data_IF_972242208868
#
_entry.id   IF_972242208868
#
_cell.length_a   1.000
_cell.length_b   1.000
_cell.length_c   1.000
_cell.angle_alpha   90.00
_cell.angle_beta   90.00
_cell.angle_gamma   90.00
#
_symmetry.space_group_name_H-M   'P 1'
#
loop_
_entity.id
_entity.type
_entity.pdbx_description
1 polymer ?
#
# COMPACT_ATOMS: atom_id res chain seq x y z
N UNK A 1 20.59 -13.47 12.19
CA UNK A 1 21.29 -14.42 11.73
C UNK A 1 21.90 -13.91 10.25
N UNK A 2 22.37 -15.02 10.13
CA UNK A 2 23.69 -14.61 8.75
C UNK A 2 22.95 -15.10 7.70
N UNK A 3 23.18 -14.43 6.93
CA UNK A 3 22.28 -14.38 5.54
C UNK A 3 23.21 -14.07 4.45
N UNK A 4 23.51 -14.88 3.32
CA UNK A 4 24.33 -14.20 2.18
C UNK A 4 23.49 -13.57 1.40
N UNK A 5 23.58 -12.46 0.53
CA UNK A 5 23.24 -11.61 -0.52
C UNK A 5 22.03 -13.00 -1.31
N UNK A 6 22.51 -13.53 -1.65
CA UNK A 6 21.72 -14.62 -2.54
C UNK A 6 20.25 -15.54 -1.51
N UNK A 7 20.88 -15.64 -0.27
CA UNK A 7 19.70 -16.05 0.73
C UNK A 7 18.66 -14.40 0.49
N UNK A 8 19.40 -13.83 1.53
CA UNK A 8 18.21 -12.64 1.40
C UNK A 8 17.75 -12.70 0.00
N UNK A 9 18.05 -12.16 -1.00
CA UNK A 9 17.38 -12.29 -2.67
C UNK A 9 16.52 -12.94 -2.77
N UNK A 10 16.57 -14.34 -2.52
CA UNK A 10 15.64 -14.96 -2.43
C UNK A 10 14.19 -15.42 -1.61
N UNK A 11 14.89 -14.75 -0.58
CA UNK A 11 13.65 -14.09 0.77
C UNK A 11 13.02 -12.90 0.04
N UNK A 12 13.43 -12.08 -0.73
CA UNK A 12 12.30 -11.30 -0.98
C UNK A 12 11.82 -11.13 -2.31
N UNK A 13 12.57 -12.45 -3.19
CA UNK A 13 11.85 -12.25 -4.43
C UNK A 13 10.96 -12.79 -4.06
N UNK A 14 10.82 -14.15 -3.08
CA UNK A 14 9.90 -14.79 -2.62
C UNK A 14 8.22 -13.97 -2.37
N UNK A 15 8.83 -12.87 -1.16
CA UNK A 15 7.61 -12.03 -1.06
C UNK A 15 7.35 -10.69 -1.69
N UNK A 16 7.61 -10.84 -3.29
CA UNK A 16 7.25 -10.15 -4.21
C UNK A 16 7.68 -8.79 -3.78
N UNK A 17 9.07 -8.92 -3.27
CA UNK A 17 9.93 -7.27 -3.06
C UNK A 17 11.53 -7.73 -3.64
N UNK A 18 12.23 -6.29 -4.16
CA UNK A 18 13.84 -6.59 -4.19
C UNK A 18 14.33 -5.74 -3.25
N UNK A 19 15.43 -6.17 -2.55
CA UNK A 19 16.49 -4.95 -1.26
C UNK A 19 16.37 -4.00 -2.15
N UNK A 20 16.44 -2.53 -1.67
CA UNK A 20 16.36 -1.23 -2.80
C UNK A 20 17.84 -0.10 -1.71
N UNK A 21 18.47 -1.34 -1.00
CA UNK A 21 19.60 -0.65 0.01
C UNK A 21 20.53 -0.98 -0.14
N UNK A 22 22.09 -0.78 0.41
CA UNK A 22 23.73 -1.78 0.27
C UNK A 22 23.15 -2.46 1.39
N UNK A 23 23.42 -3.95 1.05
CA UNK A 23 23.54 -5.54 1.64
C UNK A 23 24.68 -5.15 2.90
N UNK A 24 24.42 -5.81 4.00
CA UNK A 24 25.19 -6.03 4.97
C UNK A 24 26.69 -6.59 4.74
N UNK A 25 27.99 -6.21 4.79
CA UNK A 25 29.03 -6.03 4.64
C UNK A 25 29.34 -7.81 5.48
N UNK A 26 28.95 -7.89 6.68
CA UNK A 26 28.95 -8.64 7.37
C UNK A 26 28.06 -9.60 7.30
N UNK A 27 27.18 -9.49 6.37
CA UNK A 27 26.04 -10.70 6.43
C UNK A 27 25.01 -10.93 7.44
N UNK A 28 24.72 -10.13 8.29
CA UNK A 28 24.18 -10.31 9.34
C UNK A 28 23.04 -9.24 9.45
N UNK A 29 21.64 -10.28 9.68
CA UNK A 29 20.79 -9.38 10.11
C UNK A 29 19.80 -9.94 11.26
N UNK A 30 19.21 -8.75 11.48
CA UNK A 30 18.14 -8.64 12.36
C UNK A 30 16.87 -9.22 12.50
N UNK A 31 16.49 -10.11 12.84
CA UNK A 31 14.84 -10.21 12.22
C UNK A 31 13.78 -8.78 12.29
N UNK A 32 14.14 -8.32 13.38
CA UNK A 32 13.33 -7.17 13.80
C UNK A 32 13.67 -6.22 13.21
N UNK A 33 14.52 -6.33 12.17
CA UNK A 33 15.22 -5.37 11.52
C UNK A 33 14.59 -4.74 10.35
N UNK A 34 14.71 -3.19 9.84
CA UNK A 34 13.70 -2.69 9.15
C UNK A 34 14.59 -2.37 7.82
N UNK A 35 13.86 -3.42 6.57
CA UNK A 35 15.19 -2.83 5.33
C UNK A 35 13.92 -2.32 4.32
N UNK A 36 15.07 -1.87 3.70
CA UNK A 36 14.34 -0.85 3.15
C UNK A 36 13.99 -1.61 1.39
N UNK A 37 13.00 -1.83 0.53
CA UNK A 37 13.01 -2.70 -0.34
C UNK A 37 11.92 -1.84 -1.63
N UNK A 38 12.09 -2.72 -2.63
CA UNK A 38 10.74 -1.86 -3.91
C UNK A 38 10.24 -3.02 -3.97
N UNK A 39 9.06 -2.88 -4.35
CA UNK A 39 7.61 -3.57 -4.70
C UNK A 39 8.07 -4.15 -6.35
N UNK A 40 8.38 -4.93 -6.65
CA UNK A 40 8.59 -6.04 -7.68
C UNK A 40 6.91 -5.55 -8.83
N UNK A 41 6.20 -5.52 -8.37
CA UNK A 41 5.02 -5.04 -8.77
C UNK A 41 4.30 -3.77 -8.93
N UNK A 42 4.48 -2.78 -7.83
CA UNK A 42 4.24 -1.66 -8.15
C UNK A 42 5.02 -0.58 -8.39
N UNK A 43 6.41 -1.16 -7.93
CA UNK A 43 7.26 -0.18 -7.92
C UNK A 43 7.32 0.39 -6.41
N UNK A 44 6.64 0.21 -5.66
CA UNK A 44 6.34 1.37 -3.96
C UNK A 44 7.31 0.80 -3.23
N UNK A 45 8.12 1.93 -2.95
CA UNK A 45 9.27 1.41 -1.82
C UNK A 45 8.98 1.79 -0.56
N UNK A 46 9.31 1.00 0.42
CA UNK A 46 8.95 0.64 1.74
C UNK A 46 10.13 0.06 2.79
N UNK A 47 9.71 0.42 3.85
CA UNK A 47 10.67 -0.28 4.81
C UNK A 47 9.40 -1.54 5.62
N UNK A 48 10.14 -2.60 5.50
CA UNK A 48 9.57 -3.82 5.93
C UNK A 48 10.15 -4.57 7.15
N UNK A 49 9.78 -5.23 8.24
CA UNK A 49 10.65 -5.50 8.91
C UNK A 49 11.16 -7.39 8.66
N UNK A 50 12.34 -7.57 8.35
CA UNK A 50 12.80 -8.97 7.90
C UNK A 50 11.61 -10.27 8.54
N UNK A 51 11.16 -9.98 10.04
CA UNK A 51 10.72 -11.24 10.15
C UNK A 51 9.43 -10.88 9.99
N UNK A 52 8.55 -9.97 9.52
CA UNK A 52 7.30 -9.48 8.53
C UNK A 52 7.55 -10.22 7.60
N UNK A 53 8.57 -10.05 6.68
CA UNK A 53 8.93 -10.77 5.19
C UNK A 53 9.23 -12.16 5.24
N UNK A 54 9.54 -12.84 6.57
CA UNK A 54 9.35 -14.32 6.49
C UNK A 54 8.49 -15.18 7.02
N UNK A 55 7.43 -14.34 7.75
CA UNK A 55 6.19 -15.00 7.99
C UNK A 55 5.22 -14.76 7.04
N UNK A 56 5.43 -13.65 5.94
CA UNK A 56 4.19 -13.55 4.52
C UNK A 56 4.81 -14.68 3.50
N UNK A 57 6.44 -14.93 3.91
CA UNK A 57 6.59 -15.90 3.15
C UNK A 57 5.88 -17.54 3.59
N UNK A 58 6.23 -17.32 4.60
CA UNK A 58 5.43 -18.82 4.99
C UNK A 58 4.34 -19.30 5.23
N UNK A 59 3.50 -18.01 5.29
CA UNK A 59 1.59 -18.07 5.20
C UNK A 59 1.74 -17.81 3.02
N UNK A 60 2.49 -17.90 2.07
CA UNK A 60 2.69 -17.78 0.87
C UNK A 60 1.89 -16.44 0.58
N UNK A 61 1.45 -15.31 1.48
CA UNK A 61 1.48 -13.91 1.10
C UNK A 61 2.49 -12.79 0.80
N UNK A 62 1.98 -11.98 -0.35
CA UNK A 62 2.83 -10.78 -0.93
C UNK A 62 2.95 -9.77 0.00
N UNK A 63 4.26 -9.15 0.13
CA UNK A 63 4.54 -8.20 1.68
C UNK A 63 4.30 -6.67 1.36
N UNK A 64 3.92 -6.31 -0.04
CA UNK A 64 3.68 -5.19 -0.48
C UNK A 64 2.38 -4.13 0.02
N UNK A 65 2.36 -3.19 1.04
CA UNK A 65 0.88 -2.76 1.92
C UNK A 65 0.92 -2.34 0.89
N UNK A 66 0.94 -1.36 -0.05
CA UNK A 66 0.44 -0.44 -1.57
C UNK A 66 -0.80 -1.49 -2.26
N UNK A 67 0.09 -2.81 -2.70
CA UNK A 67 -0.70 -3.60 -3.27
C UNK A 67 -2.06 -4.74 -2.22
N UNK A 68 -1.60 -4.57 -1.34
CA UNK A 68 -2.31 -5.27 -0.06
C UNK A 68 -3.90 -4.30 0.10
N UNK A 69 -3.42 -2.52 0.28
CA UNK A 69 -4.40 -2.14 0.36
C UNK A 69 -5.42 -1.46 -0.98
N UNK A 70 -4.77 -1.94 -2.11
CA UNK A 70 -5.72 -1.60 -2.87
C UNK A 70 -6.13 -2.43 -3.51
N UNK A 71 -5.59 -4.13 -3.56
CA UNK A 71 -6.40 -5.16 -3.08
C UNK A 71 -7.91 -4.98 -1.90
N UNK A 72 -7.62 -4.72 -1.16
CA UNK A 72 -8.58 -4.72 0.13
C UNK A 72 -9.52 -3.53 -0.61
N UNK A 73 -9.54 -2.39 -0.75
CA UNK A 73 -10.19 -1.70 -1.39
C UNK A 73 -11.30 -2.27 -2.40
N UNK A 74 -10.79 -2.77 -3.43
CA UNK A 74 -12.00 -3.48 -4.64
C UNK A 74 -12.58 -4.38 -3.70
N UNK A 75 -11.83 -5.37 -2.90
CA UNK A 75 -12.62 -6.50 -2.39
C UNK A 75 -13.79 -6.03 -1.64
N UNK A 76 -13.15 -4.82 -0.65
CA UNK A 76 -14.35 -4.14 0.16
C UNK A 76 -15.44 -3.47 -0.37
N UNK A 77 -15.02 -2.83 -1.54
CA UNK A 77 -15.97 -2.32 -3.15
C UNK A 77 -16.82 -3.40 -3.61
N UNK A 78 -16.91 -4.39 -3.88
CA UNK A 78 -17.46 -5.68 -3.99
C UNK A 78 -18.28 -6.01 -3.22
N UNK A 79 -18.49 -6.18 -1.56
CA UNK A 79 -18.62 -6.72 -0.84
C UNK A 79 -20.03 -5.32 -0.47
N UNK A 80 -19.16 -4.22 -0.63
CA UNK A 80 -20.48 -3.63 -0.27
C UNK A 80 -21.36 -2.62 -1.33
N UNK A 81 -21.64 -3.51 -2.71
CA UNK A 81 -22.05 -3.00 -3.57
C UNK A 81 -23.06 -3.70 -3.79
N UNK A 82 -22.84 -5.72 -3.23
CA UNK A 82 -23.46 -6.01 -3.08
C UNK A 82 -24.57 -5.95 -2.04
N UNK A 83 -24.26 -5.62 -1.22
CA UNK A 83 -24.84 -5.14 0.14
C UNK A 83 -26.20 -4.06 -0.35
N UNK A 84 -25.44 -3.32 -1.14
CA UNK A 84 -26.27 -1.66 -1.44
C UNK A 84 -27.21 -2.89 -2.55
N UNK A 85 -26.77 -3.00 -3.68
CA UNK A 85 -27.67 -3.84 -4.46
C UNK A 85 -28.84 -5.15 -3.84
N UNK A 86 -28.39 -5.55 -2.76
CA UNK A 86 -29.39 -6.38 -1.88
C UNK A 86 -30.30 -5.32 -1.27
N UNK A 87 -29.84 -4.09 -0.57
CA UNK A 87 -31.24 -3.44 -0.61
C UNK A 87 -32.42 -2.79 -1.09
N UNK A 88 -31.25 -2.30 -2.27
CA UNK A 88 -32.17 -2.01 -3.25
C UNK A 88 -33.32 -3.07 -4.31
N UNK A 89 -32.98 -3.82 -4.14
CA UNK A 89 -33.76 -4.93 -4.49
C UNK A 89 -34.83 -5.55 -3.64
N UNK A 90 -34.59 -5.43 -2.13
CA UNK A 90 -35.62 -4.90 -1.39
C UNK A 90 -36.47 -3.54 -1.21
N UNK A 91 -36.75 -2.65 -2.25
CA UNK A 91 -37.37 -1.80 -1.85
C UNK A 91 -36.87 -0.42 -1.39
N UNK A 92 -35.26 -0.22 -1.24
CA UNK A 92 -34.67 0.62 -0.46
C UNK A 92 -34.38 1.44 -1.43
N UNK A 93 -34.51 3.05 -1.66
CA UNK A 93 -34.52 3.63 -3.01
C UNK A 93 -32.83 4.47 -2.50
N UNK A 94 -32.11 4.76 -3.80
CA UNK A 94 -30.80 5.34 -3.61
C UNK A 94 -30.85 6.68 -2.74
N UNK A 95 -32.07 7.12 -2.73
CA UNK A 95 -31.97 8.27 -1.97
C UNK A 95 -31.69 7.89 -0.71
N UNK A 96 -33.13 7.11 -0.34
CA UNK A 96 -33.16 6.59 1.48
C UNK A 96 -31.72 6.21 1.54
N UNK A 97 -30.97 5.80 1.11
CA UNK A 97 -29.58 5.16 1.11
C UNK A 97 -28.53 5.95 1.29
N UNK A 98 -29.01 7.16 0.90
CA UNK A 98 -27.82 8.47 0.58
C UNK A 98 -28.43 9.06 1.73
N UNK A 99 -29.76 9.63 2.39
CA UNK A 99 -30.35 9.62 3.55
C UNK A 99 -30.18 8.79 5.41
N UNK A 100 -29.49 8.16 4.85
CA UNK A 100 -29.20 7.53 5.80
C UNK A 100 -27.71 6.86 5.88
N UNK A 101 -27.08 7.78 5.07
CA UNK A 101 -25.38 7.51 4.56
C UNK A 101 -24.70 6.26 4.52
N UNK A 102 -25.67 5.52 4.01
CA UNK A 102 -25.14 3.99 3.21
C UNK A 102 -24.13 4.46 2.14
N UNK A 103 -25.16 4.58 1.10
CA UNK A 103 -23.91 5.59 0.15
C UNK A 103 -23.33 6.88 0.62
N UNK A 104 -22.15 7.12 -0.01
CA UNK A 104 -21.74 8.71 0.12
C UNK A 104 -21.04 9.17 -0.95
N UNK A 105 -21.13 10.13 -1.31
CA UNK A 105 -20.40 11.18 -1.95
C UNK A 105 -18.93 10.95 -2.11
N UNK A 106 -18.09 10.07 -2.36
CA UNK A 106 -16.68 9.61 -2.41
C UNK A 106 -15.89 10.61 -3.16
N UNK A 107 -14.80 10.71 -3.09
CA UNK A 107 -13.72 11.74 -3.75
C UNK A 107 -12.45 11.54 -3.41
N UNK A 108 -11.66 11.43 -4.31
CA UNK A 108 -10.18 11.37 -4.04
C UNK A 108 -9.48 12.84 -3.25
N UNK A 109 -8.75 12.44 -2.36
CA UNK A 109 -7.60 13.38 -1.68
C UNK A 109 -6.66 14.18 -2.71
N UNK A 110 -6.59 15.14 -2.90
CA UNK A 110 -5.91 16.02 -3.23
C UNK A 110 -4.56 15.96 -2.77
N UNK A 111 -3.52 16.33 -3.51
CA UNK A 111 -1.99 16.08 -3.00
C UNK A 111 -1.94 17.23 -1.70
N UNK A 112 -2.35 18.25 -1.71
CA UNK A 112 -2.14 19.01 -0.54
C UNK A 112 -3.05 19.00 0.89
N UNK A 113 -4.16 17.80 0.78
CA UNK A 113 -5.01 17.39 1.57
C UNK A 113 -4.33 16.16 2.50
N UNK A 114 -3.03 15.50 0.88
CA UNK A 114 -2.53 13.99 1.74
C UNK A 114 -1.48 14.60 2.09
N UNK A 115 -0.78 15.66 2.15
CA UNK A 115 0.52 16.82 2.31
C UNK A 115 0.55 16.98 3.52
N UNK A 116 -0.59 17.68 3.65
CA UNK A 116 -1.19 18.63 5.19
C UNK A 116 -1.74 17.65 6.47
N UNK A 117 -2.48 15.92 5.36
CA UNK A 117 -2.63 15.33 6.57
C UNK A 117 -1.27 14.41 7.34
N UNK A 118 -0.21 14.26 6.56
CA UNK A 118 0.90 13.41 6.47
C UNK A 118 1.39 13.94 7.46
N UNK A 119 1.76 15.53 6.96
CA UNK A 119 2.67 16.22 8.01
C UNK A 119 2.15 16.54 9.37
N UNK A 120 0.74 16.59 9.80
CA UNK A 120 -0.33 16.90 10.61
C UNK A 120 0.31 15.33 11.52
N UNK A 121 0.40 14.81 11.09
CA UNK A 121 1.14 13.04 11.85
C UNK A 121 2.18 13.34 12.30
N UNK A 122 3.43 13.75 11.62
CA UNK A 122 4.61 13.76 12.11
C UNK A 122 5.17 13.20 11.02
N UNK A 123 4.65 13.17 9.37
CA UNK A 123 5.50 12.54 8.30
C UNK A 123 5.31 13.36 7.35
N UNK A 124 6.50 13.28 6.30
CA UNK A 124 6.52 13.48 5.18
C UNK A 124 5.81 13.07 4.04
N UNK A 125 4.53 13.39 3.16
CA UNK A 125 4.56 12.88 2.22
C UNK A 125 5.47 12.59 0.97
N UNK A 126 5.79 11.06 0.44
CA UNK A 126 6.93 11.01 -0.45
C UNK A 126 5.88 10.80 -1.60
N UNK A 127 4.92 10.04 -1.71
CA UNK A 127 3.96 9.91 -2.77
C UNK A 127 2.49 9.39 -2.45
N UNK A 128 1.40 9.48 -3.36
CA UNK A 128 0.01 9.16 -3.41
C UNK A 128 -0.36 8.52 -4.50
N UNK A 129 -0.76 6.88 -4.35
CA UNK A 129 -1.32 5.79 -5.16
C UNK A 129 -2.78 6.32 -5.17
N UNK A 130 -3.49 6.25 -6.27
CA UNK A 130 -4.66 5.97 -6.45
C UNK A 130 -5.38 5.00 -6.99
N UNK A 131 -6.10 4.55 -6.00
CA UNK A 131 -6.58 3.03 -6.56
C UNK A 131 -7.72 3.26 -7.83
N UNK A 132 -8.60 2.32 -7.82
CA UNK A 132 -9.70 2.10 -8.67
C UNK A 132 -10.67 3.09 -9.24
N UNK A 133 -11.20 3.21 -7.60
CA UNK A 133 -12.74 4.04 -6.90
C UNK A 133 -12.32 5.33 -6.20
N UNK A 134 -13.00 6.47 -6.30
CA UNK A 134 -12.81 7.49 -5.76
C UNK A 134 -12.60 7.08 -4.08
N UNK A 135 -11.73 7.68 -3.61
CA UNK A 135 -11.21 7.44 -2.07
C UNK A 135 -10.01 6.34 -1.87
N UNK A 136 -10.19 5.40 -2.71
CA UNK A 136 -9.22 4.62 -2.59
C UNK A 136 -7.63 4.99 -2.78
N UNK A 137 -6.99 6.16 -1.70
CA UNK A 137 -6.21 6.40 -1.58
C UNK A 137 -5.20 5.21 -0.58
N UNK A 138 -3.81 5.52 -1.06
CA UNK A 138 -2.76 5.56 -0.77
C UNK A 138 -1.62 6.06 -0.44
N UNK A 139 -1.18 6.78 0.72
CA UNK A 139 -0.45 7.71 0.64
C UNK A 139 0.90 6.63 1.21
N UNK A 140 1.93 7.44 0.75
CA UNK A 140 3.39 6.63 0.87
C UNK A 140 3.86 8.14 2.06
N UNK A 141 4.48 7.60 2.98
CA UNK A 141 4.47 7.99 4.07
C UNK A 141 6.00 7.89 4.73
N UNK A 142 6.82 8.90 4.96
CA UNK A 142 8.04 8.59 5.75
C UNK A 142 8.29 9.34 6.59
N UNK A 143 8.56 8.52 8.37
CA UNK A 143 8.04 9.42 9.46
C UNK A 143 9.22 10.51 9.71
N UNK A 144 8.89 11.57 10.01
CA UNK A 144 9.94 12.65 10.41
C UNK A 144 10.92 12.29 11.64
N UNK A 145 10.34 11.11 12.44
CA UNK A 145 11.45 11.12 13.67
C UNK A 145 12.47 9.65 13.29
N UNK A 146 11.82 9.12 12.88
CA UNK A 146 12.90 7.95 12.30
C UNK A 146 12.89 7.66 11.46
N UNK A 147 12.60 8.48 10.69
CA UNK A 147 12.67 7.89 9.06
C UNK A 147 11.94 6.48 8.25
N UNK A 148 11.70 5.74 8.62
CA UNK A 148 10.63 4.49 8.83
C UNK A 148 9.75 5.13 7.19
N UNK A 149 10.21 4.73 5.97
CA UNK A 149 9.06 4.82 5.05
C UNK A 149 7.67 3.94 4.70
N UNK A 150 6.63 4.48 4.63
CA UNK A 150 5.75 2.96 4.50
C UNK A 150 4.64 3.77 3.91
N UNK A 151 3.43 2.73 2.93
CA UNK A 151 1.95 2.40 2.75
C UNK A 151 1.21 2.76 3.53
N UNK A 152 0.27 3.51 3.03
CA UNK A 152 -0.64 3.60 4.67
C UNK A 152 -2.00 3.84 3.82
N UNK A 153 -3.28 3.68 4.55
CA UNK A 153 -4.08 4.63 4.04
C UNK A 153 -4.42 5.84 4.77
N UNK A 154 -5.26 6.98 4.34
CA UNK A 154 -5.74 8.31 5.13
C UNK A 154 -5.96 7.98 6.69
N UNK A 155 -6.68 7.45 7.08
CA UNK A 155 -6.88 6.53 8.69
C UNK A 155 -5.99 5.86 9.21
N UNK A 156 -4.90 5.58 8.66
CA UNK A 156 -3.92 4.66 9.01
C UNK A 156 -3.07 6.13 9.57
N UNK A 157 -2.39 6.43 8.94
CA UNK A 157 -1.52 7.91 8.42
C UNK A 157 -1.76 8.71 9.80
N UNK A 158 -3.43 9.13 9.87
CA UNK A 158 -3.96 9.63 11.01
C UNK A 158 -3.21 9.44 12.55
N UNK A 159 -3.21 8.00 12.59
CA UNK A 159 -2.50 7.56 13.91
C UNK A 159 -0.90 7.75 14.19
N UNK A 160 -0.21 8.21 13.48
CA UNK A 160 0.86 8.77 13.66
C UNK A 160 1.62 7.48 13.90
N UNK A 161 3.32 7.81 13.67
CA UNK A 161 4.35 6.75 13.74
C UNK A 161 4.83 5.66 14.51
N UNK A 162 4.06 4.36 15.14
CA UNK A 162 4.77 3.25 16.30
C UNK A 162 5.99 3.80 16.87
N UNK A 163 6.91 4.52 16.16
CA UNK A 163 8.14 4.98 16.92
C UNK A 163 8.00 5.63 18.46
N UNK A 164 8.57 4.70 19.16
CA UNK A 164 8.74 5.96 20.61
C UNK A 164 9.85 6.89 20.53
N UNK A 165 9.56 8.10 20.29
CA UNK A 165 9.85 9.33 20.19
C UNK A 165 10.67 9.25 21.42
N UNK A 166 10.93 9.21 22.62
CA UNK A 166 11.58 9.24 23.91
C UNK A 166 12.78 8.27 23.77
N UNK A 167 12.56 6.73 23.09
CA UNK A 167 13.71 6.18 22.66
C UNK A 167 15.08 6.82 21.51
N UNK A 168 14.77 7.88 20.87
CA UNK A 168 15.02 8.33 19.43
C UNK A 168 16.43 9.52 19.51
N UNK A 169 16.75 9.17 21.07
CA UNK A 169 17.37 10.71 21.51
C UNK A 169 19.15 10.00 20.86
N UNK A 170 19.25 9.29 19.58
CA UNK A 170 20.45 8.62 19.35
C UNK A 170 20.35 8.55 17.93
N UNK A 171 19.64 9.69 17.17
CA UNK A 171 20.17 9.61 15.11
C UNK A 171 19.26 8.74 15.25
N UNK A 172 18.41 8.53 13.51
CA UNK A 172 17.74 8.08 12.92
C UNK A 172 17.86 7.53 12.41
N UNK A 173 17.42 5.95 13.19
CA UNK A 173 17.43 4.55 13.07
C UNK A 173 17.47 3.63 11.77
N UNK A 174 16.52 4.56 11.01
CA UNK A 174 16.38 3.89 9.54
C UNK A 174 16.05 5.39 8.41
N UNK A 175 16.58 4.33 7.35
CA UNK A 175 16.23 5.06 5.95
C UNK A 175 17.70 6.75 6.07
N UNK A 176 18.78 6.46 6.07
CA UNK A 176 19.13 7.69 5.06
C UNK A 176 18.47 7.63 3.61
N UNK A 177 18.89 6.59 2.88
CA UNK A 177 18.15 6.10 1.86
C UNK A 177 16.55 6.99 1.87
N UNK A 178 16.38 8.15 1.27
CA UNK A 178 15.40 9.23 1.03
C UNK A 178 15.46 8.48 -0.85
N UNK A 179 14.10 7.87 -1.18
CA UNK A 179 13.82 8.49 -2.70
C UNK A 179 13.35 9.81 -2.38
N UNK A 180 14.09 10.38 -3.75
CA UNK A 180 13.26 11.78 -3.97
C UNK A 180 12.24 11.22 -5.17
N UNK A 181 11.07 11.84 -4.93
CA UNK A 181 10.01 11.91 -5.78
C UNK A 181 10.47 12.33 -6.93
N UNK A 182 10.14 11.31 -7.96
CA UNK A 182 10.25 11.31 -9.58
C UNK A 182 9.78 12.93 -10.12
N UNK A 183 8.81 13.11 -9.52
CA UNK A 183 8.68 13.91 -10.11
C UNK A 183 8.53 15.20 -9.02
N UNK A 184 8.88 16.47 -9.08
CA UNK A 184 9.19 17.26 -8.19
C UNK A 184 7.83 17.86 -7.60
N UNK A 185 7.85 18.31 -6.61
CA UNK A 185 6.39 18.93 -5.55
C UNK A 185 5.83 19.67 -5.95
N UNK A 186 6.34 21.08 -6.56
CA UNK A 186 5.60 21.87 -7.10
C UNK A 186 4.85 21.13 -8.02
N UNK A 187 5.24 20.47 -9.45
CA UNK A 187 4.50 19.89 -10.25
C UNK A 187 3.33 19.02 -9.67
N UNK A 188 3.01 18.55 -8.19
CA UNK A 188 2.36 17.93 -7.77
C UNK A 188 0.94 18.58 -7.68
N UNK A 189 0.47 18.70 -8.46
CA UNK A 189 -1.04 20.04 -7.79
C UNK A 189 -2.18 18.77 -7.75
N UNK A 190 -2.03 17.55 -8.63
CA UNK A 190 -2.80 16.85 -8.70
C UNK A 190 -2.01 15.09 -7.95
N UNK A 191 -2.43 14.44 -7.34
CA UNK A 191 -2.05 13.41 -7.18
C UNK A 191 -0.91 12.64 -8.11
N UNK A 192 0.11 12.32 -8.84
CA UNK A 192 0.78 12.10 -9.68
C UNK A 192 -0.08 10.38 -9.41
N UNK A 193 -1.00 10.13 -10.81
CA UNK A 193 -1.39 8.21 -10.89
C UNK A 193 -0.17 7.86 -11.20
N UNK A 194 0.84 7.72 -9.87
CA UNK A 194 1.71 6.61 -9.89
C UNK A 194 1.76 5.86 -11.38
N UNK A 195 1.91 5.93 -12.37
CA UNK A 195 1.90 4.88 -13.18
C UNK A 195 0.57 4.30 -13.29
N UNK A 196 -0.52 4.22 -12.76
CA UNK A 196 -1.62 3.52 -12.45
C UNK A 196 -0.77 2.00 -12.87
N UNK A 197 -1.96 1.00 -12.42
CA UNK A 197 -2.24 -0.68 -12.51
C UNK A 197 -2.71 -0.33 -14.34
N UNK A 198 -2.32 0.52 -14.90
CA UNK A 198 -1.76 0.15 -16.33
C UNK A 198 -0.84 -1.22 -16.59
N UNK A 199 -0.56 -1.28 -15.95
CA UNK A 199 0.33 -2.81 -15.84
C UNK A 199 -0.43 -3.68 -14.48
N UNK A 200 -0.91 -3.50 -13.65
CA UNK A 200 -1.89 -4.74 -13.03
C UNK A 200 -3.46 -5.13 -13.47
N UNK A 201 -3.39 -3.71 -14.31
CA UNK A 201 -4.90 -4.18 -14.98
C UNK A 201 -4.62 -5.21 -16.18
N UNK A 202 -3.40 -4.99 -16.96
CA UNK A 202 -3.12 -6.40 -17.93
C UNK A 202 -2.80 -7.57 -17.44
N UNK A 203 -2.72 -7.25 -16.45
CA UNK A 203 -2.88 -9.30 -15.75
C UNK A 203 -3.58 -9.48 -15.18
N UNK A 204 -4.55 -8.47 -14.56
CA UNK A 204 -6.00 -9.01 -14.14
C UNK A 204 -7.06 -9.32 -15.64
N UNK A 205 -6.77 -8.56 -16.51
CA UNK A 205 -7.54 -8.60 -17.80
C UNK A 205 -7.29 -10.08 -18.49
N UNK A 206 -6.02 -10.67 -18.02
CA UNK A 206 -5.47 -12.59 -18.60
C UNK A 206 -5.99 -13.19 -17.16
N UNK A 207 -7.14 -12.64 -16.08
CA UNK A 207 -7.19 -14.11 -15.00
C UNK A 207 -8.53 -13.82 -15.45
N UNK A 208 -9.56 -12.80 -15.41
CA UNK A 208 -10.87 -12.49 -16.12
C UNK A 208 -10.92 -13.36 -17.16
N UNK A 209 -10.42 -13.86 -17.93
CA UNK A 209 -10.37 -14.56 -19.40
C UNK A 209 -10.88 -15.76 -18.78
N UNK A 210 -10.68 -16.44 -17.67
CA UNK A 210 -11.07 -17.69 -16.53
C UNK A 210 -12.45 -17.85 -16.12
N UNK A 211 -13.60 -16.53 -16.78
CA UNK A 211 -15.33 -16.51 -16.31
C UNK A 211 -15.38 -18.12 -18.21
N UNK A 212 -14.12 -18.45 -19.10
CA UNK A 212 -14.54 -19.27 -19.60
C UNK A 212 -14.83 -20.94 -19.36
N UNK A 213 -15.71 -20.88 -18.89
CA UNK A 213 -16.43 -22.57 -19.08
C UNK A 213 -17.80 -22.76 -18.62
N UNK A 214 -18.42 -22.07 -19.01
CA UNK A 214 -19.83 -22.20 -18.73
C UNK A 214 -20.49 -23.91 -18.96
N UNK A 215 -20.81 -24.13 -17.69
CA UNK A 215 -21.46 -25.80 -17.33
C UNK A 215 -22.86 -25.72 -17.17
N UNK A 216 -24.12 -24.80 -17.69
CA UNK A 216 -25.78 -25.37 -17.50
C UNK A 216 -26.18 -25.05 -19.16
N UNK A 217 -26.63 -26.09 -19.80
CA UNK A 217 -27.71 -26.41 -20.70
C UNK A 217 -27.64 -27.68 -20.30
N UNK A 218 -28.60 -28.43 -20.08
CA UNK A 218 -30.01 -29.09 -20.49
C UNK A 218 -29.94 -30.12 -21.45
N UNK A 219 -29.76 -31.37 -21.05
CA UNK A 219 -31.34 -32.41 -20.62
C UNK A 219 -31.04 -33.10 -20.15
#
# INVERSE_FOLDING_TARGET
>A
MKLTNADLDEIFTRAGLEINQPYNLDSKYRKDEYLFTKCLICGTEAHYRLKYILEKNDCGERVCRACYWLKWYSDSHDIYDAAVQNMIANGITRRELYEQGVLTLQRDMSWNESERLANQSGYDLIDLIRGDRPSDDVLIVKCMACGRQSAMRPQDVAFGCTCNKAAMQGGVPFGSERKEPSVPLEDRKIAPCTPGAAGINALGERRATHFGGNDMTKE
#
